data_IF_295402384963
#
_entry.id   IF_295402384963
#
_cell.length_a   1.000
_cell.length_b   1.000
_cell.length_c   1.000
_cell.angle_alpha   90.00
_cell.angle_beta   90.00
_cell.angle_gamma   90.00
#
_symmetry.space_group_name_H-M   'P 1'
#
loop_
_entity.id
_entity.type
_entity.pdbx_description
1 polymer ?
#
# COMPACT_ATOMS: atom_id res chain seq x y z
N UNK A 1 21.01 4.62 14.22
CA UNK A 1 21.60 5.80 14.28
C UNK A 1 20.62 7.14 14.73
N UNK A 2 21.29 7.62 15.85
CA UNK A 2 19.86 8.85 16.19
C UNK A 2 20.08 10.16 15.33
N UNK A 3 18.57 10.52 15.20
CA UNK A 3 18.46 11.32 14.07
C UNK A 3 18.93 12.76 14.89
N UNK A 4 19.62 13.34 13.05
CA UNK A 4 20.41 14.59 13.92
C UNK A 4 19.46 15.68 14.90
N UNK A 5 19.97 16.25 15.89
CA UNK A 5 19.15 16.95 16.70
C UNK A 5 18.23 18.63 15.64
N UNK A 6 19.65 18.83 14.46
CA UNK A 6 18.47 19.80 14.00
C UNK A 6 16.99 19.17 13.41
N UNK A 7 17.68 18.14 12.52
CA UNK A 7 16.51 17.82 11.90
C UNK A 7 14.92 17.24 12.92
N UNK A 8 15.53 16.58 14.02
CA UNK A 8 14.92 16.44 14.97
C UNK A 8 13.37 17.71 15.91
N UNK A 9 14.60 19.09 15.26
CA UNK A 9 13.48 20.23 16.23
C UNK A 9 12.67 20.58 14.92
N UNK A 10 13.19 20.64 13.79
CA UNK A 10 12.33 20.90 12.69
C UNK A 10 11.37 20.14 12.36
N UNK A 11 11.16 18.60 12.35
CA UNK A 11 10.05 17.77 12.84
C UNK A 11 8.80 18.49 13.54
N UNK A 12 9.79 18.35 14.73
CA UNK A 12 8.84 18.98 16.18
C UNK A 12 8.38 20.12 16.02
N UNK A 13 9.19 21.09 15.61
CA UNK A 13 8.23 22.30 14.89
C UNK A 13 7.11 22.18 13.76
N UNK A 14 7.39 21.53 13.14
CA UNK A 14 6.30 20.86 11.70
C UNK A 14 5.39 20.59 12.13
N UNK A 15 5.28 19.50 13.51
CA UNK A 15 4.23 19.03 13.99
C UNK A 15 3.35 19.87 14.83
N UNK A 16 3.72 20.61 16.00
CA UNK A 16 3.36 21.62 16.45
C UNK A 16 2.69 22.57 15.96
N UNK A 17 3.02 23.16 14.76
CA UNK A 17 2.57 24.52 14.39
C UNK A 17 1.21 23.56 13.06
N UNK A 18 1.34 22.04 12.75
CA UNK A 18 0.15 21.73 12.38
C UNK A 18 -1.04 21.29 13.90
N UNK A 19 -0.47 20.81 14.77
CA UNK A 19 -1.19 20.97 15.93
C UNK A 19 -2.03 22.42 16.59
N UNK A 20 -1.59 23.71 16.24
CA UNK A 20 -1.74 24.67 16.57
C UNK A 20 -2.98 25.07 15.53
N UNK A 21 -2.78 25.55 14.31
CA UNK A 21 -2.76 25.59 12.81
C UNK A 21 -4.23 24.88 12.40
N UNK A 22 -3.81 23.52 12.26
CA UNK A 22 -5.17 23.03 12.93
C UNK A 22 -6.47 22.44 13.79
N UNK A 23 -6.19 23.08 15.08
CA UNK A 23 -6.50 23.46 16.23
C UNK A 23 -6.72 21.77 16.84
N UNK A 24 -6.07 21.02 16.70
CA UNK A 24 -6.27 19.86 17.24
C UNK A 24 -5.94 19.62 18.68
N UNK A 25 -6.49 18.68 19.50
CA UNK A 25 -6.69 18.70 21.14
C UNK A 25 -5.59 18.21 21.52
N UNK A 26 -5.21 17.22 20.41
CA UNK A 26 -3.39 16.24 20.35
C UNK A 26 -3.24 15.84 19.38
N UNK A 27 -1.48 15.74 18.88
CA UNK A 27 -1.69 15.43 17.45
C UNK A 27 -0.03 14.19 17.99
N UNK A 28 0.32 12.72 17.50
CA UNK A 28 1.32 12.77 17.36
C UNK A 28 1.72 11.90 16.00
N UNK A 29 3.18 11.85 15.60
CA UNK A 29 3.58 11.29 14.06
C UNK A 29 4.82 10.52 15.12
N UNK A 30 5.35 9.66 13.55
CA UNK A 30 6.53 8.83 14.03
C UNK A 30 6.94 8.36 12.43
N UNK A 31 8.32 9.10 12.20
CA UNK A 31 8.96 8.53 10.96
C UNK A 31 9.57 7.26 10.76
N UNK A 32 9.56 6.55 9.74
CA UNK A 32 10.14 5.04 9.73
C UNK A 32 11.00 4.98 8.18
N UNK A 33 12.25 4.60 8.50
CA UNK A 33 13.13 4.43 7.81
C UNK A 33 14.07 3.22 7.83
N UNK A 34 14.30 2.23 7.14
CA UNK A 34 14.73 0.92 7.52
C UNK A 34 14.17 -0.14 8.33
N UNK A 35 12.98 -0.02 8.47
CA UNK A 35 12.19 -0.72 9.17
C UNK A 35 12.14 -0.39 10.61
N UNK A 36 12.61 0.72 10.76
CA UNK A 36 12.66 1.34 12.27
C UNK A 36 12.26 2.56 12.53
N UNK A 37 11.14 3.18 13.82
CA UNK A 37 10.87 4.32 14.08
C UNK A 37 12.42 5.16 14.20
N UNK A 38 12.30 6.16 13.47
CA UNK A 38 13.45 6.77 13.62
C UNK A 38 13.28 8.40 14.29
N UNK A 39 12.27 8.65 14.21
CA UNK A 39 11.55 9.53 15.12
C UNK A 39 10.22 9.80 15.97
N UNK A 40 10.29 10.39 16.36
CA UNK A 40 8.82 10.47 16.90
C UNK A 40 8.35 12.20 17.84
N UNK A 41 7.18 12.55 17.75
CA UNK A 41 6.54 13.61 18.44
C UNK A 41 5.03 13.85 18.54
N UNK A 42 5.12 14.29 19.50
CA UNK A 42 3.57 14.59 20.15
C UNK A 42 3.20 16.10 20.91
N UNK A 43 2.39 16.33 20.18
CA UNK A 43 1.89 17.88 20.81
C UNK A 43 0.39 17.68 21.56
N UNK A 44 -0.22 18.62 22.04
CA UNK A 44 -1.41 18.50 23.31
C UNK A 44 -1.40 17.37 24.25
N UNK A 45 -2.92 17.28 24.63
CA UNK A 45 -3.34 16.93 25.64
C UNK A 45 -4.38 15.74 25.42
N UNK A 46 -4.67 14.87 26.13
CA UNK A 46 -5.34 13.53 25.37
C UNK A 46 -6.70 14.08 25.62
N UNK A 47 -7.38 14.81 26.40
CA UNK A 47 -8.69 15.67 26.44
C UNK A 47 -8.96 17.50 25.43
N UNK A 48 -7.68 17.38 25.42
CA UNK A 48 -7.60 18.63 25.20
C UNK A 48 -7.56 20.11 25.85
N UNK A 49 -7.61 19.92 27.13
CA UNK A 49 -7.22 20.52 28.29
C UNK A 49 -5.65 21.43 28.22
N UNK A 50 -5.47 22.99 28.71
CA UNK A 50 -4.24 23.07 28.30
C UNK A 50 -3.54 22.17 30.16
N UNK A 51 -3.68 22.02 30.82
CA UNK A 51 -3.48 21.10 32.16
C UNK A 51 -3.94 19.89 31.91
N UNK A 52 -4.29 19.39 31.08
CA UNK A 52 -4.89 18.05 30.40
C UNK A 52 -3.54 17.43 30.42
N UNK A 53 -3.49 15.62 30.85
CA UNK A 53 -2.41 14.72 30.43
C UNK A 53 -2.25 14.69 29.17
N UNK A 54 -0.32 15.16 28.96
CA UNK A 54 0.08 15.36 27.76
C UNK A 54 -0.10 13.81 27.21
N UNK A 55 -0.05 14.16 25.35
CA UNK A 55 -0.01 13.22 24.43
C UNK A 55 1.60 12.47 24.52
N UNK A 56 1.68 11.56 24.38
CA UNK A 56 3.38 10.72 24.03
C UNK A 56 2.70 9.66 23.05
N UNK A 57 4.21 8.90 22.73
CA UNK A 57 4.54 7.96 21.88
C UNK A 57 3.28 6.51 22.38
N UNK A 58 3.14 6.25 23.50
CA UNK A 58 2.43 5.08 23.84
C UNK A 58 0.78 5.74 23.99
N UNK A 59 0.46 6.69 23.52
CA UNK A 59 -1.11 7.28 23.48
C UNK A 59 -1.60 6.06 22.64
N UNK A 60 -2.50 5.88 23.02
CA UNK A 60 -3.96 5.19 21.80
C UNK A 60 -4.27 5.98 21.18
N UNK A 61 -4.50 5.65 20.03
CA UNK A 61 -5.56 6.60 18.80
C UNK A 61 -6.31 5.48 18.24
N UNK A 62 -7.85 6.04 18.29
CA UNK A 62 -8.63 5.16 17.03
C UNK A 62 -8.02 5.53 15.54
N UNK A 63 -7.55 4.29 15.15
CA UNK A 63 -6.67 4.35 13.73
C UNK A 63 -7.71 4.37 12.82
N UNK A 64 -8.90 4.29 12.67
CA UNK A 64 -10.41 3.81 12.03
C UNK A 64 -9.82 2.95 10.59
N UNK A 65 -9.81 3.35 9.07
CA UNK A 65 -10.15 2.48 7.95
C UNK A 65 -8.91 2.08 7.97
N UNK A 66 -7.52 2.62 8.60
CA UNK A 66 -6.37 1.54 8.94
C UNK A 66 -6.55 0.21 9.19
N UNK A 67 -7.81 -0.26 9.96
CA UNK A 67 -8.04 -1.65 10.28
C UNK A 67 -8.16 -2.84 9.10
N UNK A 68 -8.68 -1.47 7.71
CA UNK A 68 -8.95 -2.43 6.97
C UNK A 68 -7.69 -3.44 6.12
N UNK A 69 -6.18 -2.86 6.58
CA UNK A 69 -5.19 -3.38 6.00
C UNK A 69 -5.09 -4.98 6.66
N UNK A 70 -5.20 -4.55 8.35
CA UNK A 70 -4.97 -5.75 9.04
C UNK A 70 -6.06 -7.01 8.37
N UNK A 71 -7.26 -6.56 8.31
CA UNK A 71 -8.20 -7.73 7.69
C UNK A 71 -7.97 -8.26 6.63
N UNK A 72 -7.23 -6.81 5.34
CA UNK A 72 -6.87 -7.75 4.02
C UNK A 72 -5.82 -8.55 4.15
N UNK A 73 -4.64 -7.86 4.52
CA UNK A 73 -3.64 -8.92 5.18
C UNK A 73 -3.65 -10.53 5.33
N UNK A 74 -4.76 -11.01 6.77
CA UNK A 74 -5.35 -12.10 7.39
C UNK A 74 -6.02 -12.64 6.02
N UNK A 75 -6.85 -12.10 5.09
CA UNK A 75 -7.58 -12.76 3.68
C UNK A 75 -6.38 -13.42 2.89
N UNK A 76 -5.70 -12.32 2.83
CA UNK A 76 -3.92 -13.02 2.03
C UNK A 76 -3.99 -13.87 2.18
N UNK A 77 -3.53 -13.98 3.54
CA UNK A 77 -3.08 -15.22 4.25
C UNK A 77 -3.81 -16.61 4.42
N UNK A 78 -5.10 -16.36 4.04
CA UNK A 78 -5.77 -17.68 3.98
C UNK A 78 -5.46 -18.28 2.43
N UNK A 79 -5.87 -16.72 1.34
CA UNK A 79 -5.08 -17.35 0.38
C UNK A 79 -3.72 -17.93 -0.06
N UNK A 80 -2.66 -17.38 0.89
CA UNK A 80 -1.27 -18.46 0.44
C UNK A 80 -1.43 -19.95 1.49
N UNK A 81 -2.47 -19.71 2.39
CA UNK A 81 -2.29 -21.10 2.89
C UNK A 81 -3.75 -22.35 1.74
N UNK A 82 -3.93 -21.99 0.61
CA UNK A 82 -4.76 -22.44 -0.22
C UNK A 82 -5.94 -22.78 0.39
N UNK A 83 -6.48 -21.91 1.24
CA UNK A 83 -8.17 -22.03 1.45
C UNK A 83 -9.18 -21.32 1.18
N UNK A 84 -8.90 -20.23 -0.19
CA UNK A 84 -9.76 -19.37 -0.79
C UNK A 84 -8.71 -19.03 -1.96
N UNK A 85 -9.77 -18.80 -3.06
CA UNK A 85 -8.86 -17.73 -4.37
C UNK A 85 -9.50 -16.90 -4.13
N UNK A 86 -8.73 -15.40 -4.81
CA UNK A 86 -9.28 -14.50 -4.72
C UNK A 86 -10.46 -14.13 -5.91
N UNK A 87 -10.38 -15.44 -6.81
CA UNK A 87 -11.53 -14.89 -8.03
C UNK A 87 -13.26 -15.53 -7.37
N UNK A 88 -12.80 -16.61 -6.00
CA UNK A 88 -13.83 -17.15 -5.35
C UNK A 88 -15.18 -15.64 -4.80
N UNK A 89 -16.24 -16.33 -5.47
CA UNK A 89 -17.23 -15.98 -5.17
C UNK A 89 -17.51 -15.22 -3.58
N UNK A 90 -17.98 -14.20 -2.61
CA UNK A 90 -18.11 -14.62 -1.47
C UNK A 90 -18.83 -15.22 -1.09
N UNK A 91 -20.30 -15.29 -1.77
CA UNK A 91 -20.74 -16.40 -1.36
C UNK A 91 -20.74 -18.04 -1.24
N UNK A 92 -19.35 -17.87 -2.16
CA UNK A 92 -18.71 -19.63 -1.83
C UNK A 92 -18.28 -19.81 -0.55
N UNK A 93 -17.99 -19.16 0.18
CA UNK A 93 -17.33 -18.85 1.22
C UNK A 93 -18.16 -18.55 2.47
N UNK A 94 -19.16 -17.79 2.29
CA UNK A 94 -19.95 -17.31 3.27
C UNK A 94 -21.89 -17.56 2.80
N UNK A 95 -22.55 -18.92 2.76
CA UNK A 95 -23.40 -19.25 1.87
C UNK A 95 -24.75 -18.08 2.71
N UNK A 96 -25.43 -17.71 1.59
CA UNK A 96 -26.80 -17.02 2.16
C UNK A 96 -26.17 -15.91 2.05
N UNK A 97 -25.33 -15.22 1.82
CA UNK A 97 -24.86 -13.76 1.77
C UNK A 97 -25.25 -12.96 0.90
N UNK A 98 -26.00 -11.53 0.76
CA UNK A 98 -26.38 -10.80 0.07
C UNK A 98 -24.98 -10.11 -0.70
N UNK A 99 -23.96 -10.47 -0.37
CA UNK A 99 -22.44 -10.01 -0.77
C UNK A 99 -22.12 -11.07 -2.25
N UNK A 100 -23.03 -11.68 -2.65
CA UNK A 100 -22.59 -13.05 -3.49
C UNK A 100 -21.87 -12.68 -4.72
N UNK A 101 -21.84 -11.84 -5.40
CA UNK A 101 -21.54 -11.39 -6.53
C UNK A 101 -20.73 -10.77 -6.97
N UNK A 102 -19.79 -10.33 -5.77
CA UNK A 102 -18.62 -9.59 -5.49
C UNK A 102 -17.13 -11.19 -5.55
N UNK A 103 -16.75 -10.99 -6.40
CA UNK A 103 -15.24 -12.04 -6.04
C UNK A 103 -14.12 -10.94 -4.33
N UNK A 104 -13.62 -12.13 -3.51
CA UNK A 104 -12.81 -11.54 -3.05
C UNK A 104 -12.01 -10.45 -3.37
N UNK A 105 -11.00 -10.51 -4.16
CA UNK A 105 -10.40 -9.16 -4.84
C UNK A 105 -11.41 -8.35 -5.07
N UNK A 106 -12.06 -8.39 -5.60
CA UNK A 106 -12.85 -7.22 -5.43
C UNK A 106 -13.88 -6.56 -4.30
N UNK A 107 -13.42 -7.03 -3.29
CA UNK A 107 -14.10 -6.65 -1.88
C UNK A 107 -12.71 -5.84 -1.04
N UNK A 108 -11.73 -6.59 -1.77
CA UNK A 108 -10.73 -6.06 -0.86
C UNK A 108 -9.94 -4.89 -1.74
N UNK A 109 -10.54 -4.09 -3.08
CA UNK A 109 -9.78 -3.55 -4.25
C UNK A 109 -11.20 -2.60 -3.99
N UNK A 110 -12.16 -2.73 -3.37
CA UNK A 110 -13.45 -1.70 -3.02
C UNK A 110 -14.00 -1.24 -4.57
N UNK A 111 -14.05 -2.72 -5.37
CA UNK A 111 -15.05 -2.57 -6.72
C UNK A 111 -15.77 -4.13 -6.72
N UNK A 112 -16.78 -4.10 -5.52
CA UNK A 112 -17.44 -5.35 -5.26
C UNK A 112 -19.23 -4.85 -5.96
N UNK A 113 -19.10 -3.40 -5.60
CA UNK A 113 -20.24 -2.81 -5.79
C UNK A 113 -21.15 -2.70 -4.59
N UNK A 114 -20.93 -3.29 -3.38
CA UNK A 114 -21.65 -3.38 -2.12
C UNK A 114 -21.76 -1.67 -1.76
N UNK A 115 -22.73 -1.38 -0.83
CA UNK A 115 -22.99 -0.12 -0.04
C UNK A 115 -21.72 0.70 -0.01
N UNK A 116 -21.74 2.09 0.12
CA UNK A 116 -20.18 2.34 1.11
C UNK A 116 -20.71 2.02 2.32
N UNK A 117 -21.78 2.61 3.06
CA UNK A 117 -22.56 2.53 4.34
C UNK A 117 -23.28 1.99 4.19
N UNK A 118 -23.48 0.78 5.74
CA UNK A 118 -25.26 1.13 6.26
C UNK A 118 -26.46 1.64 5.98
N UNK A 119 -27.16 0.75 5.73
CA UNK A 119 -28.33 1.79 6.03
C UNK A 119 -29.14 1.88 7.25
N UNK A 120 -29.18 3.06 7.64
CA UNK A 120 -30.08 3.15 8.79
C UNK A 120 -29.07 4.31 10.13
N UNK A 121 -29.23 3.91 10.96
CA UNK A 121 -28.56 4.72 11.78
C UNK A 121 -26.76 5.52 11.50
N UNK A 122 -26.22 6.06 12.08
CA UNK A 122 -24.83 6.66 11.47
C UNK A 122 -23.92 5.44 12.10
N UNK A 123 -23.40 4.51 11.66
CA UNK A 123 -22.71 3.46 12.39
C UNK A 123 -21.80 3.86 13.00
N UNK A 124 -21.07 5.40 12.69
CA UNK A 124 -19.76 5.20 13.70
C UNK A 124 -19.93 5.67 14.58
N UNK A 125 -21.29 6.46 14.91
CA UNK A 125 -21.86 6.96 16.24
C UNK A 125 -22.89 5.77 16.68
N UNK A 126 -23.13 4.67 16.87
CA UNK A 126 -23.95 3.94 16.79
C UNK A 126 -23.45 2.61 16.86
N UNK A 127 -23.38 1.68 18.43
CA UNK A 127 -23.18 0.45 18.58
C UNK A 127 -23.86 -0.14 17.31
N UNK A 128 -22.76 -1.63 16.83
CA UNK A 128 -22.54 -2.09 15.69
C UNK A 128 -24.33 -3.34 15.98
N UNK A 129 -24.54 -4.08 15.22
CA UNK A 129 -25.04 -5.27 15.42
C UNK A 129 -24.13 -6.54 14.79
N UNK A 130 -24.76 -7.68 15.24
CA UNK A 130 -23.97 -8.79 14.98
C UNK A 130 -23.88 -9.16 12.83
N UNK A 131 -23.98 -10.10 12.54
CA UNK A 131 -23.90 -10.43 11.35
C UNK A 131 -25.65 -10.40 10.71
N UNK A 132 -26.06 -11.05 11.20
CA UNK A 132 -27.49 -11.19 10.68
C UNK A 132 -28.74 -9.50 10.76
N UNK A 133 -27.72 -8.61 11.38
CA UNK A 133 -28.01 -7.47 11.81
C UNK A 133 -27.61 -6.37 10.41
N UNK A 134 -26.37 -6.78 9.82
CA UNK A 134 -25.68 -6.45 9.22
C UNK A 134 -26.66 -6.49 7.33
N UNK A 135 -26.84 -8.04 7.54
CA UNK A 135 -27.23 -8.34 6.18
C UNK A 135 -28.70 -8.18 6.13
N UNK A 136 -29.32 -7.91 7.11
CA UNK A 136 -30.56 -7.88 7.35
C UNK A 136 -31.13 -5.73 6.83
N UNK A 137 -29.90 -4.82 6.66
CA UNK A 137 -30.04 -3.86 6.24
C UNK A 137 -29.86 -3.96 4.76
N UNK A 138 -30.40 -2.57 3.92
CA UNK A 138 -30.78 -3.10 2.36
C UNK A 138 -29.57 -3.01 1.72
N UNK A 139 -28.58 -4.57 1.68
CA UNK A 139 -27.02 -4.64 1.07
C UNK A 139 -27.50 -4.48 -0.73
N UNK A 140 -27.86 -4.34 -1.02
CA UNK A 140 -28.34 -4.47 -2.75
C UNK A 140 -27.14 -3.73 -3.55
N UNK A 141 -26.56 -4.48 -4.08
CA UNK A 141 -25.39 -3.81 -5.03
C UNK A 141 -25.72 -2.23 -5.68
N UNK A 142 -25.07 -1.54 -5.96
CA UNK A 142 -25.08 -0.07 -5.94
C UNK A 142 -24.96 -0.53 -7.50
N UNK A 143 -24.00 -1.03 -8.16
CA UNK A 143 -23.56 -1.27 -9.14
C UNK A 143 -22.82 -2.43 -9.56
N UNK A 144 -22.66 -2.83 -10.63
CA UNK A 144 -22.22 -4.58 -11.40
C UNK A 144 -20.44 -4.46 -10.71
N UNK A 145 -20.59 -5.28 -10.13
CA UNK A 145 -18.60 -5.66 -9.42
C UNK A 145 -17.84 -5.27 -10.49
N UNK A 146 -16.94 -4.99 -9.82
CA UNK A 146 -15.56 -4.77 -11.52
C UNK A 146 -15.59 -3.64 -12.05
N UNK A 147 -17.12 -3.29 -11.67
CA UNK A 147 -17.34 -1.79 -12.92
C UNK A 147 -16.35 -0.70 -12.69
N UNK A 148 -16.17 -0.20 -11.26
CA UNK A 148 -15.34 0.92 -10.62
C UNK A 148 -15.29 0.76 -9.10
N UNK A 149 -14.12 2.11 -8.97
CA UNK A 149 -13.85 2.24 -7.31
C UNK A 149 -15.32 2.31 -6.99
N UNK A 150 -15.42 2.27 -5.54
CA UNK A 150 -16.35 2.61 -4.81
C UNK A 150 -15.92 2.07 -3.30
N UNK A 151 -15.34 2.93 -2.41
CA UNK A 151 -15.07 2.90 -1.02
C UNK A 151 -16.34 1.92 -0.13
N UNK A 152 -16.16 0.93 0.76
CA UNK A 152 -17.01 0.36 1.36
C UNK A 152 -16.50 -0.12 2.36
N UNK A 153 -16.75 0.14 3.36
CA UNK A 153 -16.81 -0.17 5.31
C UNK A 153 -17.58 -1.66 4.98
N UNK A 154 -19.14 -1.51 4.30
CA UNK A 154 -19.86 -2.75 4.56
C UNK A 154 -18.98 -4.14 3.87
N UNK A 155 -18.04 -3.50 2.56
CA UNK A 155 -17.66 -4.79 2.41
C UNK A 155 -16.72 -4.98 2.84
N UNK A 156 -16.02 -4.17 3.46
CA UNK A 156 -14.68 -5.00 4.94
C UNK A 156 -15.50 -5.77 6.06
N UNK A 157 -16.89 -5.03 6.66
CA UNK A 157 -17.79 -6.19 7.22
C UNK A 157 -17.93 -7.22 6.80
N UNK A 158 -17.83 -7.53 6.07
CA UNK A 158 -18.18 -8.69 4.93
C UNK A 158 -16.63 -9.69 4.78
N UNK A 159 -15.83 -8.88 5.10
CA UNK A 159 -14.44 -9.74 4.69
C UNK A 159 -14.36 -9.92 6.21
N UNK A 160 -14.15 -9.46 7.19
CA UNK A 160 -14.68 -10.14 8.64
C UNK A 160 -14.76 -11.25 8.78
N UNK A 161 -16.34 -11.48 8.41
CA UNK A 161 -16.84 -12.38 8.46
C UNK A 161 -16.72 -13.89 8.27
N UNK A 162 -15.98 -13.27 6.51
CA UNK A 162 -15.47 -14.62 5.87
C UNK A 162 -13.83 -15.43 6.93
N UNK A 163 -13.40 -14.00 7.68
CA UNK A 163 -12.15 -14.56 8.17
C UNK A 163 -12.86 -15.46 10.18
N UNK A 164 -13.85 -14.78 10.38
CA UNK A 164 -15.03 -15.70 11.13
C UNK A 164 -15.35 -17.16 10.96
N UNK A 165 -15.86 -17.26 9.94
CA UNK A 165 -15.85 -18.62 9.00
C UNK A 165 -15.17 -19.17 9.02
N UNK A 166 -14.06 -18.70 8.34
CA UNK A 166 -12.69 -19.74 8.03
C UNK A 166 -11.94 -19.67 9.57
N UNK A 167 -11.81 -19.19 10.52
CA UNK A 167 -11.01 -19.50 11.93
C UNK A 167 -11.98 -19.86 12.82
N UNK A 168 -13.36 -20.36 12.89
CA UNK A 168 -14.32 -20.27 13.96
C UNK A 168 -14.15 -19.58 15.14
N UNK A 169 -13.38 -18.55 15.00
CA UNK A 169 -13.20 -17.56 16.23
C UNK A 169 -13.48 -16.08 15.67
N UNK A 170 -13.69 -15.06 16.67
CA UNK A 170 -13.90 -13.65 16.12
C UNK A 170 -12.80 -12.96 15.36
N UNK A 171 -12.87 -12.20 13.99
CA UNK A 171 -12.15 -11.68 13.17
C UNK A 171 -10.94 -11.16 14.33
N UNK A 172 -11.01 -10.29 15.18
CA UNK A 172 -10.50 -9.55 16.27
C UNK A 172 -9.02 -10.39 16.61
N UNK A 173 -9.41 -11.68 17.32
CA UNK A 173 -8.49 -12.49 17.54
C UNK A 173 -7.67 -13.25 16.80
N UNK A 174 -8.18 -13.27 15.38
CA UNK A 174 -7.37 -13.52 13.88
C UNK A 174 -6.47 -12.60 13.73
N UNK A 175 -6.80 -11.39 14.15
CA UNK A 175 -5.63 -10.64 13.70
C UNK A 175 -4.85 -9.90 14.75
N UNK A 176 -5.43 -10.00 15.70
CA UNK A 176 -4.22 -9.94 17.05
C UNK A 176 -3.24 -11.39 17.32
N UNK A 177 -3.50 -12.55 17.16
CA UNK A 177 -3.05 -13.67 16.68
C UNK A 177 -2.21 -14.23 15.92
N UNK A 178 -2.38 -13.31 15.08
CA UNK A 178 -1.80 -13.69 13.27
C UNK A 178 -0.96 -12.72 13.30
N UNK A 179 -1.21 -11.36 13.63
CA UNK A 179 -0.23 -10.13 13.20
C UNK A 179 0.28 -9.60 14.23
N UNK A 180 -0.81 -8.88 15.23
CA UNK A 180 -0.43 -7.92 16.38
C UNK A 180 -0.03 -8.62 17.36
N UNK A 181 0.57 -10.03 17.25
CA UNK A 181 1.09 -10.76 18.61
C UNK A 181 2.30 -11.38 18.43
N UNK A 182 2.64 -11.46 16.97
CA UNK A 182 3.90 -12.04 16.00
C UNK A 182 4.52 -10.54 15.68
N UNK A 183 3.90 -9.50 15.57
CA UNK A 183 4.72 -8.31 15.03
C UNK A 183 4.75 -7.17 16.17
N UNK A 184 4.72 -7.88 17.79
CA UNK A 184 4.60 -7.21 19.03
C UNK A 184 3.92 -5.91 18.50
N UNK A 185 3.11 -5.83 18.29
CA UNK A 185 1.71 -4.29 18.45
C UNK A 185 0.93 -4.87 20.05
N UNK A 186 1.64 -4.89 20.99
CA UNK A 186 0.87 -5.33 21.91
C UNK A 186 0.26 -3.92 22.56
N UNK A 187 -0.18 -2.69 21.92
CA UNK A 187 -1.27 -1.66 22.05
C UNK A 187 -1.76 -0.96 20.95
N UNK A 188 -1.73 -2.26 20.33
CA UNK A 188 -2.86 -1.88 19.56
C UNK A 188 -4.05 -3.52 19.48
N UNK A 189 -5.37 -2.91 19.99
CA UNK A 189 -6.23 -3.01 20.47
C UNK A 189 -7.71 -2.75 20.09
N UNK A 190 -8.85 -3.73 20.13
CA UNK A 190 -10.39 -2.99 19.62
C UNK A 190 -10.94 -1.96 20.51
N UNK A 191 -10.46 -1.85 21.33
CA UNK A 191 -10.82 -0.61 21.98
C UNK A 191 -9.76 -0.32 22.95
N UNK A 192 -10.16 1.34 23.43
CA UNK A 192 -9.32 1.50 24.30
C UNK A 192 -8.62 1.07 25.42
N UNK A 193 -7.21 0.85 25.68
CA UNK A 193 -6.78 0.43 26.76
C UNK A 193 -5.47 1.25 27.60
N UNK A 194 -5.18 1.33 29.20
CA UNK A 194 -4.43 2.15 29.41
C UNK A 194 -4.71 3.56 29.01
N UNK A 195 -3.45 3.98 28.21
CA UNK A 195 -2.97 5.54 27.61
C UNK A 195 -3.65 5.79 26.88
N UNK A 196 -5.19 6.06 26.41
CA UNK A 196 -5.36 6.32 25.27
C UNK A 196 -6.02 7.93 25.14
N UNK A 197 -6.20 8.41 24.01
CA UNK A 197 -6.90 9.85 23.78
C UNK A 197 -8.38 10.11 23.74
N UNK A 198 -8.90 10.89 24.22
CA UNK A 198 -10.01 11.23 24.23
C UNK A 198 -10.64 12.01 22.90
N UNK A 199 -11.50 10.83 22.46
CA UNK A 199 -12.32 11.53 21.21
C UNK A 199 -12.99 12.66 20.69
N UNK A 200 -12.69 13.31 19.83
CA UNK A 200 -13.03 15.10 20.39
C UNK A 200 -13.66 16.07 19.24
N UNK A 201 -14.64 16.28 19.05
CA UNK A 201 -14.78 17.55 18.01
C UNK A 201 -14.24 19.18 18.33
N UNK A 202 -13.89 19.74 17.57
CA UNK A 202 -13.41 21.21 18.04
C UNK A 202 -14.17 22.26 17.30
N UNK A 203 -15.01 22.80 17.68
CA UNK A 203 -16.08 23.81 17.33
C UNK A 203 -15.31 24.33 15.94
N UNK A 204 -15.90 24.78 14.82
CA UNK A 204 -15.69 25.01 13.93
C UNK A 204 -15.26 26.44 13.97
N UNK A 205 -16.03 27.26 14.96
CA UNK A 205 -15.50 28.75 14.80
C UNK A 205 -15.13 29.31 16.66
N UNK A 206 -15.31 28.02 17.20
CA UNK A 206 -14.76 28.70 19.13
C UNK A 206 -13.66 27.47 19.49
N UNK A 207 -13.11 28.33 20.07
CA UNK A 207 -12.35 26.72 21.07
C UNK A 207 -13.19 26.55 22.33
N UNK A 208 -13.88 25.78 21.42
CA UNK A 208 -15.08 24.76 22.45
C UNK A 208 -14.80 23.15 22.04
N UNK A 209 -14.48 22.36 22.95
CA UNK A 209 -14.26 21.13 22.69
C UNK A 209 -15.72 20.36 22.99
N UNK A 210 -16.28 19.04 21.97
CA UNK A 210 -17.54 18.45 22.65
C UNK A 210 -16.97 16.99 22.33
N UNK A 211 -17.12 15.89 23.39
CA UNK A 211 -16.59 14.71 23.45
C UNK A 211 -17.50 13.72 22.16
N UNK A 212 -16.75 12.83 21.56
CA UNK A 212 -17.29 12.03 21.07
C UNK A 212 -16.94 10.76 21.49
N UNK A 213 -17.80 9.72 22.13
CA UNK A 213 -17.79 8.67 22.50
C UNK A 213 -17.32 7.41 21.63
N UNK A 214 -16.70 6.81 22.21
CA UNK A 214 -16.18 5.58 21.14
C UNK A 214 -17.38 4.51 21.16
N UNK A 215 -17.72 3.66 20.75
CA UNK A 215 -18.25 2.58 20.49
C UNK A 215 -17.92 0.97 20.14
N UNK A 216 -18.18 0.00 20.26
CA UNK A 216 -17.98 -1.15 19.63
C UNK A 216 -18.96 -1.37 18.23
N UNK A 217 -18.24 -1.17 16.87
CA UNK A 217 -18.80 -1.36 15.96
C UNK A 217 -19.68 -2.64 15.24
N UNK A 218 -19.33 -3.72 15.99
CA UNK A 218 -19.84 -4.80 15.61
C UNK A 218 -19.19 -5.43 14.78
N UNK A 219 -20.37 -6.31 13.26
CA UNK A 219 -20.05 -6.46 12.31
C UNK A 219 -19.50 -5.33 11.17
N UNK A 220 -19.39 -4.42 11.57
CA UNK A 220 -18.86 -3.03 11.13
C UNK A 220 -17.22 -2.94 11.40
N UNK A 221 -16.97 -3.56 12.52
CA UNK A 221 -15.82 -3.37 13.24
C UNK A 221 -14.71 -3.64 12.28
N UNK A 222 -14.42 -4.23 11.47
CA UNK A 222 -13.59 -4.51 10.76
C UNK A 222 -13.14 -3.65 9.38
N UNK A 223 -14.23 -2.75 9.52
CA UNK A 223 -13.71 -1.30 9.02
C UNK A 223 -12.85 -0.58 9.40
N UNK A 224 -13.05 -0.59 10.97
CA UNK A 224 -12.26 1.01 11.51
C UNK A 224 -12.30 1.01 13.03
N UNK A 225 -12.37 -0.58 13.52
CA UNK A 225 -12.51 -0.14 15.18
C UNK A 225 -11.44 -0.19 15.92
N UNK A 226 -9.86 -0.59 15.21
CA UNK A 226 -8.42 -0.89 15.75
C UNK A 226 -8.11 0.44 16.50
N UNK A 227 -7.56 0.44 17.57
CA UNK A 227 -7.04 1.30 17.88
C UNK A 227 -5.37 1.22 18.54
N UNK A 228 -4.42 1.91 18.31
CA UNK A 228 -2.86 1.63 18.35
C UNK A 228 -1.99 3.13 18.80
N UNK A 229 -0.73 2.90 18.89
CA UNK A 229 0.31 3.75 19.28
C UNK A 229 0.93 3.94 18.00
N UNK A 230 2.06 5.50 17.96
CA UNK A 230 3.29 5.66 16.87
C UNK A 230 3.93 4.31 16.66
N UNK A 231 4.52 3.84 17.99
CA UNK A 231 5.64 2.77 17.85
C UNK A 231 4.87 1.30 17.40
N UNK A 232 3.39 0.99 17.73
CA UNK A 232 2.96 -0.26 16.98
C UNK A 232 2.25 -0.32 15.72
N UNK A 233 2.04 1.51 14.90
CA UNK A 233 1.68 1.47 13.96
C UNK A 233 2.90 1.63 12.78
N UNK A 234 3.95 1.79 13.46
CA UNK A 234 5.35 1.74 12.92
C UNK A 234 5.88 0.77 12.54
N UNK A 235 5.46 -0.46 13.35
CA UNK A 235 6.09 -1.59 12.88
C UNK A 235 5.34 -2.12 11.86
N UNK A 236 3.77 -1.47 11.91
CA UNK A 236 3.06 -2.25 10.56
C UNK A 236 3.04 -0.86 9.17
N UNK A 237 4.01 0.01 9.31
CA UNK A 237 4.98 0.59 9.07
C UNK A 237 5.59 -0.26 7.72
N UNK A 238 6.65 -0.73 8.70
CA UNK A 238 8.01 -1.71 8.12
C UNK A 238 7.86 -2.89 7.75
N UNK A 239 5.90 -3.73 8.29
CA UNK A 239 5.42 -4.60 7.44
C UNK A 239 5.01 -3.90 5.96
N UNK A 240 4.84 -3.31 5.85
CA UNK A 240 4.48 -2.58 4.52
C UNK A 240 5.36 -2.20 3.92
N UNK A 241 6.78 -2.24 4.18
CA UNK A 241 7.51 -1.75 3.73
C UNK A 241 8.58 -2.64 3.04
N UNK A 242 8.08 -4.37 3.47
CA UNK A 242 8.60 -5.42 3.30
C UNK A 242 9.00 -6.35 3.96
N UNK A 243 9.29 -5.34 5.40
CA UNK A 243 9.68 -6.21 6.68
C UNK A 243 8.34 -7.02 7.45
N UNK A 244 8.03 -8.54 6.80
CA UNK A 244 6.51 -8.71 6.75
C UNK A 244 7.04 -9.88 8.15
N UNK A 245 8.10 -10.05 8.56
CA UNK A 245 8.56 -10.94 10.00
C UNK A 245 8.09 -12.58 9.27
N UNK A 246 8.27 -13.02 7.72
CA UNK A 246 7.55 -14.12 7.33
C UNK A 246 6.38 -13.81 7.30
N UNK A 247 5.26 -13.79 8.30
CA UNK A 247 3.67 -13.89 7.98
C UNK A 247 3.21 -13.61 6.95
N UNK A 248 4.22 -12.69 5.85
CA UNK A 248 2.87 -13.06 4.06
C UNK A 248 4.68 -12.83 3.44
N UNK A 249 3.83 -13.79 2.21
CA UNK A 249 5.69 -13.42 1.09
C UNK A 249 5.53 -12.09 0.69
N UNK A 250 6.64 -11.75 0.34
CA UNK A 250 7.24 -11.05 -0.35
C UNK A 250 6.62 -10.47 -1.86
N UNK A 251 5.88 -11.83 -2.45
CA UNK A 251 5.28 -11.52 -3.97
C UNK A 251 3.63 -10.86 -3.47
N UNK A 252 3.23 -11.94 -2.83
CA UNK A 252 2.12 -11.06 -1.97
C UNK A 252 1.86 -10.22 -1.62
N UNK A 253 2.97 -9.17 -0.74
CA UNK A 253 2.76 -7.92 -0.35
C UNK A 253 2.54 -7.01 -1.61
N UNK A 254 3.76 -7.29 -2.38
CA UNK A 254 3.55 -6.69 -3.75
C UNK A 254 2.29 -6.47 -4.51
N UNK A 255 1.68 -7.99 -4.62
CA UNK A 255 0.35 -7.99 -5.56
C UNK A 255 -0.78 -6.95 -4.75
N UNK A 256 -0.59 -7.18 -3.30
CA UNK A 256 -1.56 -6.23 -2.61
C UNK A 256 -1.58 -4.54 -3.22
N UNK A 257 0.10 -4.35 -3.02
CA UNK A 257 0.43 -3.39 -3.83
C UNK A 257 0.02 -2.67 -5.23
N UNK A 258 -0.19 -3.37 -5.71
CA UNK A 258 -0.28 -2.96 -7.22
C UNK A 258 -2.25 -2.12 -7.12
N UNK A 259 -2.11 -1.20 -8.47
CA UNK A 259 -3.47 -0.46 -8.50
C UNK A 259 -4.49 -1.90 -9.18
N UNK A 260 -4.99 -1.85 -8.52
CA UNK A 260 -6.39 -3.13 -9.09
C UNK A 260 -7.36 -2.08 -9.24
N UNK A 261 -7.64 -1.13 -8.80
CA UNK A 261 -8.72 -0.04 -9.08
C UNK A 261 -8.28 1.39 -8.97
N UNK A 262 -8.31 2.12 -10.03
CA UNK A 262 -8.34 3.51 -9.99
C UNK A 262 -9.25 4.20 -8.91
N UNK A 263 -8.98 5.57 -8.16
CA UNK A 263 -10.14 6.13 -8.39
C UNK A 263 -10.08 7.29 -9.20
N UNK A 264 -11.00 6.92 -9.90
CA UNK A 264 -11.81 7.79 -10.65
C UNK A 264 -12.67 9.23 -10.93
N UNK A 265 -11.98 10.36 -10.71
CA UNK A 265 -12.31 11.21 -10.31
C UNK A 265 -12.66 12.36 -11.38
N UNK A 266 -13.67 12.75 -11.77
CA UNK A 266 -14.32 13.15 -13.07
C UNK A 266 -13.19 14.73 -13.27
N UNK A 267 -12.04 14.76 -13.97
CA UNK A 267 -11.47 16.35 -14.21
C UNK A 267 -9.89 16.13 -13.54
N UNK A 268 -10.01 15.34 -12.65
CA UNK A 268 -8.74 15.23 -11.82
C UNK A 268 -8.31 14.19 -12.25
N UNK A 269 -6.25 14.19 -12.62
CA UNK A 269 -5.76 13.50 -12.78
C UNK A 269 -5.66 11.72 -12.07
N UNK A 270 -5.43 10.67 -12.63
CA UNK A 270 -5.27 9.56 -12.01
C UNK A 270 -4.17 9.73 -10.56
N UNK A 271 -3.98 9.87 -9.80
CA UNK A 271 -2.82 9.94 -8.81
C UNK A 271 -3.32 9.39 -7.32
N UNK A 272 -4.66 8.33 -7.31
CA UNK A 272 -5.02 7.68 -6.60
C UNK A 272 -5.31 6.21 -7.03
N UNK A 273 -5.14 5.16 -5.87
CA UNK A 273 -5.58 3.80 -6.34
C UNK A 273 -5.96 3.18 -5.31
N UNK A 274 -6.73 1.93 -5.23
CA UNK A 274 -6.76 1.04 -4.49
C UNK A 274 -5.92 -0.60 -5.08
N UNK A 275 -4.95 -1.25 -3.68
CA UNK A 275 -4.46 -2.23 -4.03
C UNK A 275 -5.69 -3.46 -3.12
N UNK A 276 -5.30 -4.88 -2.77
CA UNK A 276 -6.01 -5.49 -2.15
C UNK A 276 -6.01 -4.67 -0.13
N UNK A 277 -7.04 -3.99 -0.31
CA UNK A 277 -7.06 -3.59 1.18
C UNK A 277 -6.18 -2.47 1.65
N UNK A 278 -5.29 -1.89 0.30
CA UNK A 278 -3.93 -0.37 0.79
C UNK A 278 -5.08 0.51 -0.50
N UNK A 279 -4.62 1.57 0.36
CA UNK A 279 -4.55 2.70 -0.19
C UNK A 279 -3.21 2.97 -1.43
N UNK A 280 -3.01 3.62 -2.25
CA UNK A 280 -2.03 3.80 -3.44
C UNK A 280 -1.87 5.01 -3.74
N UNK A 281 -0.84 5.71 -3.98
CA UNK A 281 -0.65 6.95 -4.34
C UNK A 281 -0.15 7.63 -5.29
N UNK A 282 0.30 8.21 -5.88
CA UNK A 282 1.24 8.29 -6.85
C UNK A 282 1.24 9.99 -6.95
N UNK A 283 2.17 10.56 -6.31
CA UNK A 283 2.39 11.92 -6.31
C UNK A 283 4.12 12.25 -7.18
N UNK A 284 3.67 13.07 -8.26
CA UNK A 284 4.61 13.65 -8.94
C UNK A 284 5.62 11.99 -9.54
N UNK A 285 4.91 10.43 -9.80
CA UNK A 285 5.87 9.72 -10.41
C UNK A 285 6.59 8.99 -8.85
N UNK A 286 6.28 9.34 -7.56
CA UNK A 286 6.55 8.71 -6.60
C UNK A 286 5.54 8.04 -5.97
N UNK A 287 6.01 6.40 -5.55
CA UNK A 287 4.84 5.63 -5.39
C UNK A 287 4.53 5.42 -3.70
N UNK A 288 3.41 5.77 -3.77
CA UNK A 288 3.01 5.27 -1.70
C UNK A 288 1.76 4.10 -1.81
N UNK A 289 1.60 3.48 -0.77
CA UNK A 289 1.27 2.60 -0.33
C UNK A 289 0.56 2.74 1.26
N UNK A 290 -0.58 2.59 1.68
CA UNK A 290 -1.48 3.00 3.10
C UNK A 290 -2.68 3.26 3.04
N UNK A 291 -3.06 3.57 3.96
CA UNK A 291 -4.23 4.05 4.42
C UNK A 291 -4.61 5.14 5.58
N UNK A 292 -5.70 5.92 4.83
CA UNK A 292 -6.13 7.22 5.94
C UNK A 292 -7.26 6.58 7.08
N UNK A 293 -7.31 6.92 7.92
CA UNK A 293 -8.44 7.14 8.81
C UNK A 293 -8.90 7.84 9.27
N UNK A 294 -10.29 7.57 9.33
CA UNK A 294 -11.08 8.74 10.51
C UNK A 294 -12.22 7.58 10.99
N UNK A 295 -13.10 8.23 12.24
CA UNK A 295 -13.51 7.64 12.92
C UNK A 295 -14.08 8.70 14.01
N UNK A 296 -15.54 9.58 14.74
CA UNK A 296 -15.93 10.29 15.22
C UNK A 296 -14.61 10.86 16.70
N UNK A 297 -14.31 12.04 16.33
CA UNK A 297 -12.71 12.35 17.61
C UNK A 297 -11.51 11.84 17.10
N UNK A 298 -11.33 11.22 15.79
CA UNK A 298 -9.88 10.66 15.51
C UNK A 298 -9.66 11.01 13.80
N UNK A 299 -8.45 11.60 13.61
CA UNK A 299 -7.79 11.37 12.09
C UNK A 299 -6.65 10.51 12.22
N UNK A 300 -6.28 9.74 11.82
CA UNK A 300 -5.17 8.78 11.21
C UNK A 300 -4.85 8.83 9.75
N UNK A 301 -3.37 8.76 10.03
CA UNK A 301 -2.88 8.25 8.16
C UNK A 301 -1.57 7.48 8.51
N UNK A 302 -1.36 5.93 7.86
CA UNK A 302 0.03 5.73 7.72
C UNK A 302 0.61 5.70 6.17
N UNK A 303 1.31 6.19 5.77
CA UNK A 303 2.16 6.10 4.25
C UNK A 303 3.85 6.10 4.15
N UNK A 304 3.79 4.76 3.57
CA UNK A 304 5.13 4.12 2.94
C UNK A 304 5.46 4.32 1.72
N UNK A 305 6.56 5.12 1.54
CA UNK A 305 7.11 5.01 -0.16
C UNK A 305 7.63 3.58 -0.75
N UNK A 306 7.02 2.82 -1.45
CA UNK A 306 7.37 1.78 -2.43
C UNK A 306 9.02 1.53 -2.34
N UNK A 307 9.10 2.64 -2.76
CA UNK A 307 10.55 2.83 -3.69
C UNK A 307 11.86 2.20 -2.28
N UNK A 308 12.01 2.62 -1.45
CA UNK A 308 12.53 2.70 -0.17
C UNK A 308 12.21 2.21 1.43
N UNK A 309 10.72 2.09 1.30
CA UNK A 309 10.13 1.78 2.30
C UNK A 309 10.43 2.88 3.45
N UNK A 310 10.39 4.04 3.16
CA UNK A 310 10.18 5.35 3.94
C UNK A 310 8.97 5.37 4.22
N UNK A 311 8.65 5.60 5.47
CA UNK A 311 7.26 5.65 6.40
C UNK A 311 6.79 6.88 7.03
N UNK A 312 5.64 7.53 7.40
CA UNK A 312 5.41 7.89 7.77
C UNK A 312 3.81 7.50 9.00
N UNK A 313 3.99 8.03 10.04
CA UNK A 313 2.01 7.77 10.67
C UNK A 313 1.85 8.80 11.54
N UNK A 314 1.03 9.43 11.43
CA UNK A 314 0.70 10.36 11.83
C UNK A 314 -1.26 10.05 12.71
N UNK A 315 -1.41 10.27 13.74
CA UNK A 315 -3.05 10.52 14.31
C UNK A 315 -2.98 11.43 15.32
N UNK A 316 -4.55 12.01 15.34
CA UNK A 316 -5.26 12.84 16.05
C UNK A 316 -6.13 12.88 16.69
N UNK A 317 -6.65 13.14 17.68
CA UNK A 317 -8.10 13.23 18.16
C UNK A 317 -8.67 14.62 18.48
N UNK A 318 -9.07 14.84 16.73
CA UNK A 318 -10.17 15.09 16.06
C UNK A 318 -10.47 14.82 15.20
N UNK A 319 -12.11 14.93 14.92
CA UNK A 319 -13.26 14.43 13.89
C UNK A 319 -12.47 15.14 12.49
N UNK A 320 -12.09 16.35 12.72
CA UNK A 320 -11.86 17.10 11.21
C UNK A 320 -10.64 18.13 11.42
N UNK A 321 -10.00 18.06 10.29
CA UNK A 321 -8.65 18.82 10.46
C UNK A 321 -8.02 19.32 9.10
N UNK A 322 -7.94 20.11 8.10
CA UNK A 322 -7.28 20.32 6.84
C UNK A 322 -5.89 20.10 7.45
N UNK A 323 -5.26 20.87 8.77
CA UNK A 323 -3.48 20.73 8.89
C UNK A 323 -3.15 19.07 8.54
N UNK A 324 -4.11 17.77 9.08
CA UNK A 324 -3.72 16.97 8.77
C UNK A 324 -3.45 15.95 7.18
N UNK A 325 -4.05 16.81 6.40
CA UNK A 325 -4.38 16.01 5.02
C UNK A 325 -2.89 16.39 4.53
N UNK A 326 -1.62 17.12 5.12
CA UNK A 326 -0.41 17.82 4.03
C UNK A 326 0.59 17.60 5.28
N UNK A 327 0.42 16.89 6.55
CA UNK A 327 0.88 16.59 7.60
C UNK A 327 2.39 15.68 7.29
N UNK A 328 1.61 14.39 7.00
CA UNK A 328 2.39 13.39 6.51
C UNK A 328 3.29 13.44 5.16
N UNK A 329 2.80 14.37 4.23
CA UNK A 329 4.14 14.81 3.59
C UNK A 329 4.99 15.37 3.87
N UNK A 330 4.18 16.48 4.18
CA UNK A 330 5.39 17.70 4.90
C UNK A 330 6.19 16.42 5.85
N UNK A 331 5.82 16.37 6.51
CA UNK A 331 6.96 15.55 7.90
C UNK A 331 7.74 14.32 7.25
N UNK A 332 7.14 13.54 5.39
CA UNK A 332 8.26 13.06 5.51
C UNK A 332 9.09 13.61 4.13
N UNK A 333 8.76 14.22 3.50
CA UNK A 333 9.67 15.27 2.63
C UNK A 333 10.44 16.27 3.33
N UNK A 334 10.30 16.77 4.70
CA UNK A 334 11.32 17.63 5.37
C UNK A 334 12.56 16.02 5.81
N UNK A 335 12.00 15.39 6.34
CA UNK A 335 13.06 14.38 6.99
C UNK A 335 13.70 13.91 5.58
N UNK A 336 13.05 13.69 4.35
CA UNK A 336 14.25 13.12 2.98
C UNK A 336 15.09 13.98 2.63
N UNK A 337 14.82 15.30 3.08
CA UNK A 337 15.64 16.67 2.21
C UNK A 337 16.99 17.08 3.32
N UNK A 338 16.42 16.47 4.66
CA UNK A 338 18.00 16.60 6.03
C UNK A 338 18.62 15.50 5.74
N UNK A 339 18.05 14.00 5.48
CA UNK A 339 18.26 12.96 5.52
C UNK A 339 18.34 12.38 4.61
N UNK A 340 19.41 12.23 3.40
CA UNK A 340 18.75 11.61 1.96
C UNK A 340 19.21 10.17 2.13
N UNK A 341 18.96 9.47 1.07
CA UNK A 341 19.23 8.03 1.37
C UNK A 341 20.39 7.15 0.85
N UNK A 342 20.70 6.58 1.47
CA UNK A 342 22.47 6.24 1.79
C UNK A 342 22.30 5.84 -0.05
N UNK A 343 23.43 6.35 -0.86
CA UNK A 343 24.00 5.94 -2.17
C UNK A 343 24.83 5.27 -1.82
N UNK A 344 24.76 3.65 -2.66
CA UNK A 344 25.40 2.71 -2.92
C UNK A 344 26.49 3.10 -4.28
N UNK A 345 27.93 3.00 -2.92
CA UNK A 345 29.10 3.61 -4.01
C UNK A 345 29.03 2.36 -4.92
N UNK A 346 29.60 3.21 -6.66
CA UNK A 346 29.62 2.29 -7.22
C UNK A 346 31.06 1.40 -7.02
N UNK A 347 30.49 0.52 -7.77
CA UNK A 347 32.18 -0.62 -7.57
C UNK A 347 31.85 -1.70 -8.60
N UNK A 348 33.37 -1.93 -9.26
CA UNK A 348 33.28 -2.73 -11.07
C UNK A 348 33.26 -4.15 -10.71
N UNK A 349 32.28 -4.49 -9.88
CA UNK A 349 31.76 -6.16 -10.24
C UNK A 349 30.77 -6.50 -10.68
N UNK A 350 31.01 -6.32 -12.26
CA UNK A 350 30.25 -6.65 -13.09
C UNK A 350 30.88 -7.62 -14.13
N UNK A 351 29.98 -8.48 -14.79
CA UNK A 351 30.47 -10.11 -15.06
C UNK A 351 30.45 -9.40 -16.75
N UNK A 352 31.91 -9.88 -17.35
CA UNK A 352 32.39 -9.88 -18.87
C UNK A 352 31.50 -10.98 -19.71
N UNK A 353 31.03 -11.80 -19.25
CA UNK A 353 30.73 -12.44 -19.87
C UNK A 353 29.12 -11.74 -20.92
N UNK A 354 28.66 -11.06 -20.21
CA UNK A 354 27.38 -10.19 -20.42
C UNK A 354 27.86 -9.08 -21.79
N UNK A 355 29.40 -9.02 -21.91
CA UNK A 355 29.53 -7.86 -23.24
C UNK A 355 29.12 -7.87 -24.31
N UNK A 356 28.68 -9.52 -24.48
CA UNK A 356 28.22 -9.79 -26.51
C UNK A 356 26.81 -9.81 -26.09
N UNK A 357 26.66 -8.96 -25.26
CA UNK A 357 24.40 -8.48 -25.09
C UNK A 357 24.29 -6.89 -24.87
N UNK A 358 25.26 -6.57 -24.43
CA UNK A 358 25.11 -5.04 -23.88
C UNK A 358 25.68 -4.41 -25.14
N UNK A 359 25.10 -3.01 -25.51
CA UNK A 359 25.13 -1.75 -26.51
C UNK A 359 24.40 -1.73 -27.53
N UNK A 360 24.50 -1.49 -28.75
CA UNK A 360 23.01 -0.92 -29.32
C UNK A 360 22.67 -2.59 -30.32
N UNK A 361 20.97 -2.58 -30.17
CA UNK A 361 20.58 -3.28 -30.33
C UNK A 361 18.90 -2.61 -31.49
N UNK A 362 18.25 -3.21 -32.20
CA UNK A 362 17.76 -3.00 -33.48
C UNK A 362 16.49 -3.77 -33.35
N UNK A 363 14.95 -3.30 -33.32
CA UNK A 363 13.97 -3.87 -33.94
C UNK A 363 13.40 -3.18 -35.16
N UNK A 364 13.74 -3.26 -36.06
CA UNK A 364 13.58 -3.20 -37.35
C UNK A 364 14.29 -1.88 -37.16
N UNK A 365 13.71 -0.77 -37.66
CA UNK A 365 14.92 0.81 -37.71
C UNK A 365 14.94 1.10 -36.51
N UNK A 366 13.97 0.52 -35.20
CA UNK A 366 14.13 1.47 -33.71
C UNK A 366 14.96 0.69 -33.40
N UNK A 367 16.21 1.54 -32.68
CA UNK A 367 17.39 1.41 -31.88
C UNK A 367 17.05 1.45 -30.28
N UNK A 368 17.71 0.68 -29.33
CA UNK A 368 17.75 0.54 -28.26
C UNK A 368 18.91 -0.08 -27.36
N UNK A 369 19.21 0.38 -26.01
CA UNK A 369 20.77 -0.03 -25.50
C UNK A 369 20.04 -0.90 -24.70
N UNK A 370 20.73 -2.33 -24.78
CA UNK A 370 21.02 -2.98 -23.80
C UNK A 370 22.38 -2.42 -22.78
N UNK A 371 22.34 -2.42 -21.69
CA UNK A 371 23.18 -2.77 -20.37
C UNK A 371 23.11 -3.67 -18.90
N UNK A 372 24.14 -3.84 -18.92
CA UNK A 372 24.44 -5.14 -17.17
C UNK A 372 24.43 -3.96 -16.45
N UNK A 373 23.82 -4.05 -15.42
CA UNK A 373 23.48 -3.94 -14.15
C UNK A 373 23.58 -4.51 -13.17
N UNK A 374 24.44 -4.99 -12.44
CA UNK A 374 24.59 -6.20 -11.38
C UNK A 374 24.15 -7.36 -12.34
N UNK A 375 23.26 -8.39 -11.32
CA UNK A 375 23.12 -9.29 -12.48
C UNK A 375 21.54 -9.12 -13.77
N UNK A 376 21.23 -8.50 -13.84
CA UNK A 376 20.50 -8.05 -14.44
C UNK A 376 20.80 -7.18 -15.98
N UNK A 377 19.96 -7.51 -17.18
CA UNK A 377 19.80 -7.01 -18.19
C UNK A 377 19.33 -5.80 -18.53
N UNK A 378 19.24 -4.39 -18.77
CA UNK A 378 18.71 -4.09 -18.97
C UNK A 378 18.25 -3.49 -20.81
N UNK A 379 17.20 -3.81 -21.12
CA UNK A 379 17.35 -3.07 -22.66
C UNK A 379 16.08 -1.72 -22.52
N UNK A 380 17.11 -0.63 -23.22
CA UNK A 380 16.19 0.38 -22.87
C UNK A 380 16.28 1.17 -21.54
N UNK A 381 15.75 2.20 -21.54
CA UNK A 381 15.55 2.93 -19.51
C UNK A 381 14.29 2.16 -19.47
N UNK A 382 14.01 1.99 -18.15
CA UNK A 382 13.20 1.47 -17.51
C UNK A 382 11.91 2.50 -17.03
N UNK A 383 10.85 2.22 -17.02
CA UNK A 383 9.89 2.97 -17.12
C UNK A 383 9.45 3.93 -17.95
N UNK A 384 10.42 3.98 -19.26
CA UNK A 384 9.83 4.65 -20.42
C UNK A 384 9.80 3.96 -21.60
N UNK A 385 9.03 4.18 -22.44
CA UNK A 385 8.46 3.42 -23.61
C UNK A 385 8.33 1.92 -23.23
N UNK A 386 8.96 0.94 -24.03
CA UNK A 386 9.44 -0.53 -23.68
C UNK A 386 10.61 -0.93 -23.02
N UNK A 387 11.31 0.17 -22.63
CA UNK A 387 12.61 -0.28 -21.70
C UNK A 387 12.00 -0.87 -20.52
N UNK A 388 13.08 -2.24 -19.90
CA UNK A 388 12.71 -3.16 -19.32
C UNK A 388 14.14 -3.52 -18.33
N UNK A 389 13.89 -4.44 -17.03
CA UNK A 389 14.80 -5.18 -16.60
C UNK A 389 14.31 -6.41 -16.69
N UNK A 390 15.78 -7.43 -17.11
CA UNK A 390 15.40 -8.31 -17.07
C UNK A 390 16.43 -9.47 -16.00
N UNK A 391 16.05 -10.80 -15.09
CA UNK A 391 16.49 -11.36 -14.71
C UNK A 391 17.13 -12.64 -15.34
N UNK A 392 17.94 -13.01 -15.10
CA UNK A 392 18.80 -15.04 -15.78
C UNK A 392 18.02 -16.02 -15.52
N UNK A 393 17.27 -16.55 -15.80
CA UNK A 393 16.17 -17.86 -15.37
C UNK A 393 16.90 -19.05 -16.06
N UNK A 394 17.97 -18.76 -17.02
CA UNK A 394 19.06 -20.40 -17.26
C UNK A 394 20.25 -19.91 -18.55
N UNK A 395 21.20 -21.10 -19.18
CA UNK A 395 21.92 -20.19 -19.93
C UNK A 395 20.62 -19.75 -21.06
N UNK A 396 21.21 -17.93 -21.66
CA UNK A 396 20.65 -17.92 -22.74
C UNK A 396 19.22 -17.89 -22.57
N UNK A 397 18.67 -17.18 -21.14
CA UNK A 397 17.12 -17.75 -20.86
C UNK A 397 17.06 -16.32 -19.69
N UNK A 398 16.44 -15.62 -19.81
CA UNK A 398 15.33 -14.16 -19.03
C UNK A 398 14.67 -14.15 -18.90
N UNK A 399 14.20 -13.47 -18.14
CA UNK A 399 12.43 -12.74 -17.80
C UNK A 399 12.71 -11.77 -17.30
N UNK A 400 11.34 -10.89 -17.92
CA UNK A 400 10.93 -9.34 -17.48
C UNK A 400 10.63 -9.17 -15.80
N UNK A 401 11.22 -8.03 -15.76
CA UNK A 401 10.65 -7.67 -14.41
C UNK A 401 9.84 -6.46 -14.02
N UNK A 402 9.60 -5.71 -14.96
CA UNK A 402 8.82 -4.50 -15.05
C UNK A 402 8.00 -4.22 -16.41
N UNK A 403 7.36 -3.12 -16.23
CA UNK A 403 6.71 -2.31 -17.42
C UNK A 403 6.07 -3.42 -18.29
N UNK A 404 5.71 -3.08 -19.33
CA UNK A 404 5.75 -3.80 -20.95
C UNK A 404 6.07 -5.23 -20.74
N UNK A 405 7.20 -6.01 -20.24
CA UNK A 405 7.69 -6.77 -20.72
C UNK A 405 7.76 -8.26 -19.03
N UNK A 406 7.11 -7.27 -18.46
CA UNK A 406 6.62 -7.89 -16.97
C UNK A 406 6.43 -9.48 -17.01
N UNK A 407 6.91 -10.16 -17.18
CA UNK A 407 7.14 -12.20 -16.87
C UNK A 407 6.95 -12.49 -18.33
N UNK A 408 7.58 -11.32 -19.13
CA UNK A 408 7.85 -11.86 -20.93
C UNK A 408 9.27 -12.37 -20.66
N UNK A 409 9.19 -13.53 -21.73
CA UNK A 409 10.54 -14.28 -21.67
C UNK A 409 11.45 -13.70 -22.81
N UNK A 410 12.86 -13.24 -22.19
CA UNK A 410 14.36 -13.42 -23.46
C UNK A 410 14.66 -14.02 -23.60
N UNK A 411 15.16 -14.48 -24.78
CA UNK A 411 16.08 -15.26 -25.18
C UNK A 411 16.80 -15.07 -25.76
N UNK A 412 18.65 -14.86 -25.56
CA UNK A 412 19.46 -15.29 -26.86
C UNK A 412 19.62 -15.88 -27.31
N UNK A 413 19.37 -15.80 -29.04
CA UNK A 413 19.50 -16.52 -29.86
C UNK A 413 20.65 -16.73 -30.32
N UNK A 414 21.54 -17.81 -30.53
CA UNK A 414 22.85 -17.87 -30.79
C UNK A 414 23.02 -18.72 -32.24
N UNK A 415 24.31 -18.29 -33.32
CA UNK A 415 24.63 -18.75 -34.21
C UNK A 415 25.22 -20.34 -34.10
N UNK A 416 25.44 -20.67 -34.78
CA UNK A 416 26.06 -22.46 -34.87
C UNK A 416 27.93 -21.73 -34.68
N UNK A 417 28.41 -20.70 -34.44
CA UNK A 417 29.74 -20.80 -34.50
C UNK A 417 29.62 -19.92 -32.63
N UNK A 418 28.82 -20.31 -32.25
CA UNK A 418 28.21 -19.78 -30.58
C UNK A 418 28.36 -18.25 -30.48
N UNK A 419 28.57 -17.08 -31.17
CA UNK A 419 28.25 -15.68 -31.38
C UNK A 419 26.92 -15.63 -31.10
N UNK A 420 26.72 -14.56 -30.84
CA UNK A 420 24.59 -13.78 -30.42
C UNK A 420 24.92 -13.27 -31.74
N UNK A 421 23.48 -13.94 -32.35
CA UNK A 421 22.44 -13.84 -33.39
C UNK A 421 21.72 -12.82 -33.49
N UNK A 422 20.95 -12.99 -32.21
CA UNK A 422 19.94 -11.72 -31.90
C UNK A 422 19.21 -11.71 -30.53
N UNK A 423 18.67 -11.05 -29.92
CA UNK A 423 17.91 -11.34 -28.75
C UNK A 423 15.96 -11.40 -29.56
N UNK A 424 15.43 -12.49 -28.53
CA UNK A 424 14.03 -12.93 -29.04
C UNK A 424 13.48 -12.29 -27.62
N UNK A 425 12.89 -11.30 -27.58
CA UNK A 425 11.74 -10.76 -26.64
C UNK A 425 10.38 -10.65 -26.97
N UNK A 426 9.38 -12.16 -26.71
CA UNK A 426 8.55 -12.42 -26.83
C UNK A 426 8.35 -12.48 -28.56
N UNK A 427 7.93 -11.71 -29.09
CA UNK A 427 7.79 -11.40 -30.48
C UNK A 427 8.51 -10.16 -31.99
N UNK A 428 9.50 -9.80 -30.36
CA UNK A 428 10.19 -8.54 -31.26
C UNK A 428 11.76 -9.44 -30.92
N UNK A 429 11.98 -9.24 -32.05
CA UNK A 429 13.71 -9.88 -32.49
C UNK A 429 14.16 -8.26 -32.35
N UNK A 430 15.42 -8.25 -31.87
CA UNK A 430 16.60 -7.28 -31.70
C UNK A 430 17.72 -7.98 -32.49
N UNK A 431 17.83 -7.11 -33.09
CA UNK A 431 19.30 -7.25 -34.11
C UNK A 431 20.64 -6.68 -33.73
N UNK A 432 21.74 -6.63 -34.33
CA UNK A 432 22.95 -5.96 -33.83
C UNK A 432 22.94 -4.87 -35.06
N UNK A 433 22.48 -4.81 -36.21
CA UNK A 433 22.06 -3.92 -37.50
C UNK A 433 20.62 -3.82 -37.30
N UNK A 434 20.18 -3.07 -38.08
CA UNK A 434 18.96 -2.29 -38.69
C UNK A 434 18.60 -3.74 -39.88
N UNK A 435 17.18 -4.42 -39.46
CA UNK A 435 17.15 -5.33 -40.57
C UNK A 435 18.23 -5.87 -41.22
N UNK A 436 18.70 -6.78 -40.14
CA UNK A 436 20.02 -7.59 -40.09
C UNK A 436 20.00 -8.80 -40.99
N UNK A 437 20.04 -9.06 -42.39
CA UNK A 437 19.78 -10.12 -43.33
C UNK A 437 20.31 -10.79 -43.12
N UNK A 438 21.34 -11.43 -41.89
CA UNK A 438 21.46 -12.86 -41.47
C UNK A 438 20.79 -13.19 -40.31
N UNK A 439 20.31 -12.66 -39.50
CA UNK A 439 19.27 -13.12 -39.36
C UNK A 439 17.78 -13.41 -39.53
N UNK A 440 17.30 -14.44 -39.04
CA UNK A 440 15.87 -14.84 -39.35
C UNK A 440 14.73 -13.88 -38.79
N UNK A 441 15.06 -12.46 -39.40
CA UNK A 441 13.72 -11.61 -39.29
C UNK A 441 12.54 -12.18 -40.06
N UNK A 442 11.48 -12.15 -39.38
CA UNK A 442 9.81 -12.93 -39.80
C UNK A 442 9.38 -11.52 -40.52
N UNK A 443 9.10 -12.20 -41.60
CA UNK A 443 8.78 -11.27 -43.18
C UNK A 443 9.95 -10.71 -44.12
N UNK A 444 11.26 -11.22 -43.29
CA UNK A 444 12.15 -11.15 -44.58
C UNK A 444 12.74 -9.13 -44.62
N UNK A 445 13.66 -9.43 -45.31
CA UNK A 445 13.87 -7.96 -45.98
C UNK A 445 14.05 -8.05 -47.28
N UNK A 446 13.93 -6.59 -48.21
CA UNK A 446 14.17 -6.39 -49.53
C UNK A 446 15.64 -6.81 -49.55
N UNK A 447 15.42 -7.44 -50.75
CA UNK A 447 17.05 -7.87 -51.45
C UNK A 447 17.73 -6.58 -52.12
N UNK A 448 17.03 -5.46 -52.50
CA UNK A 448 17.48 -4.03 -52.60
C UNK A 448 18.21 -3.66 -51.25
N UNK A 449 18.04 -3.80 -50.11
CA UNK A 449 18.55 -3.05 -49.29
C UNK A 449 17.79 -1.31 -48.81
N UNK A 450 18.64 -0.55 -48.24
CA UNK A 450 18.07 0.58 -47.95
C UNK A 450 18.61 1.13 -49.25
N UNK A 451 17.00 2.33 -49.97
CA UNK A 451 17.80 2.79 -51.12
C UNK A 451 17.02 4.40 -51.36
#
# INVERSE_FOLDING_TARGET
>A
MDLDPRTAARLDHRLATAQRDGRLPSVVAGIVRGGSLVWQGAVGTLDGRADGRPADGDTQYRMGSITKTFVGVCVLRLRDAGRLDLTDRFEEHVPGSPFGRATLEQLLSHAGGTPAETEGPWWERTPGGDWDALVASPTAPRFRAGRRFHYSNVGFGALGRLLEVHHGRGWADVVRTELLEPLGMSRTTTRPTGRAAQGLAVHPFADVLHAEPEHDGGAMAPAGQLWTTVPDLARWAAFLAGDTAGLLAADTLAEMCEPHHVDDQAGQPWTGAHGLGWQLWNVDGERFAGHGGSMPGFLAGLRVRLDDGDGVVVMANSTASPALRTLSEDLLGLYRDEVPAPVTAWSATGNPALLELVGAWHWGSSTTTARAVGEHLVLGEPGQARGSRFAPVGPDAWVGLDGYHTGEPLRVVRRPDGTVSHLDLASFLFTRTPYDPTADVPGGVDDRGWH
#
